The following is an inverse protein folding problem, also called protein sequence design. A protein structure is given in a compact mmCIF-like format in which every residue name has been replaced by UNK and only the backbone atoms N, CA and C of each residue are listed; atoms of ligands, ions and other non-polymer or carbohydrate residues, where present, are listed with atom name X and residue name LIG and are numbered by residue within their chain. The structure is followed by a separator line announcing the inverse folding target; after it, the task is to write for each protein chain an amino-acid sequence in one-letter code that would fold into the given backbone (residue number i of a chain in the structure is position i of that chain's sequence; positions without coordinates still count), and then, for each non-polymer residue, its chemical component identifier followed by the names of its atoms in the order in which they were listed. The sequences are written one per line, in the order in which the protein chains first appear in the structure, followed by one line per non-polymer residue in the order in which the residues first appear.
data_IF_800293265703
#
_entry.id   IF_800293265703
#
_cell.length_a   1.000
_cell.length_b   1.000
_cell.length_c   1.000
_cell.angle_alpha   90.00
_cell.angle_beta   90.00
_cell.angle_gamma   90.00
#
_symmetry.space_group_name_H-M   'P 1'
#
loop_
_entity.id
_entity.type
_entity.pdbx_description
1 polymer ?
#
# COMPACT_ATOMS: atom_id res chain seq x y z
N UNK A 1 -13.62 0.63 29.58
CA UNK A 1 -14.43 0.08 29.49
C UNK A 1 -14.35 -1.77 29.19
N UNK A 2 -15.56 -2.42 29.99
CA UNK A 2 -15.50 -3.45 30.24
C UNK A 2 -15.36 -4.43 29.18
N UNK A 3 -14.25 -4.70 28.82
CA UNK A 3 -13.94 -5.53 27.67
C UNK A 3 -14.56 -7.34 27.92
N UNK A 4 -15.17 -7.84 27.85
CA UNK A 4 -15.84 -9.52 28.07
C UNK A 4 -14.62 -10.04 27.18
N UNK A 5 -13.75 -11.03 27.97
CA UNK A 5 -12.92 -11.64 27.58
C UNK A 5 -12.86 -12.72 26.60
N UNK A 6 -14.27 -12.00 25.40
CA UNK A 6 -14.20 -12.83 23.84
C UNK A 6 -12.93 -12.65 23.52
N UNK A 7 -12.01 -13.48 22.45
CA UNK A 7 -11.09 -13.23 21.70
C UNK A 7 -11.86 -12.62 20.52
N UNK A 8 -11.54 -11.41 19.71
CA UNK A 8 -12.07 -10.76 18.99
C UNK A 8 -11.97 -11.36 18.00
N UNK A 9 -13.41 -11.58 17.22
CA UNK A 9 -13.75 -11.87 16.12
C UNK A 9 -13.28 -11.61 14.44
N UNK A 10 -12.94 -12.78 13.23
CA UNK A 10 -12.01 -12.18 12.21
C UNK A 10 -12.70 -11.41 11.62
N UNK A 11 -13.42 -10.95 11.77
CA UNK A 11 -14.43 -9.67 11.26
C UNK A 11 -13.61 -8.10 12.08
N UNK A 12 -13.31 -8.30 13.56
CA UNK A 12 -13.00 -7.47 14.04
C UNK A 12 -11.62 -6.86 13.68
N UNK A 13 -10.98 -8.08 14.37
CA UNK A 13 -9.39 -8.30 13.61
C UNK A 13 -8.97 -7.51 12.12
N UNK A 14 -10.19 -8.01 11.43
CA UNK A 14 -9.60 -7.24 10.06
C UNK A 14 -10.07 -5.91 9.75
N UNK A 15 -11.25 -5.42 10.55
CA UNK A 15 -11.52 -4.13 10.27
C UNK A 15 -10.86 -3.02 11.35
N UNK A 16 -10.08 -3.46 12.48
CA UNK A 16 -8.84 -2.98 12.93
C UNK A 16 -7.73 -2.70 12.34
N UNK A 17 -7.28 -3.51 11.33
CA UNK A 17 -6.51 -3.90 10.48
C UNK A 17 -6.24 -2.87 9.31
N UNK A 18 -7.88 -2.65 9.11
CA UNK A 18 -7.71 -1.48 7.57
C UNK A 18 -7.69 -0.15 8.15
N UNK A 19 -8.35 -0.02 8.96
CA UNK A 19 -8.63 0.98 9.98
C UNK A 19 -7.63 1.71 10.67
N UNK A 20 -6.70 1.03 11.42
CA UNK A 20 -5.14 1.39 11.23
C UNK A 20 -4.26 1.63 10.18
N UNK A 21 -4.74 0.78 9.36
CA UNK A 21 -3.50 0.94 7.85
C UNK A 21 -4.05 2.38 7.47
N UNK A 22 -5.29 2.74 7.32
CA UNK A 22 -5.69 3.74 6.64
C UNK A 22 -5.07 5.41 7.40
N UNK A 23 -5.22 5.16 8.73
CA UNK A 23 -4.60 5.84 9.88
C UNK A 23 -3.06 6.45 9.21
N UNK A 24 -2.78 5.38 9.43
CA UNK A 24 -0.91 5.15 9.17
C UNK A 24 -0.36 5.55 8.10
N UNK A 25 -1.17 5.18 6.76
CA UNK A 25 -1.03 5.67 5.57
C UNK A 25 -1.16 7.33 5.33
N UNK A 26 -2.41 7.38 6.18
CA UNK A 26 -2.90 8.83 6.08
C UNK A 26 -1.71 9.82 6.96
N UNK A 27 -1.40 9.25 8.33
CA UNK A 27 -0.16 10.14 8.89
C UNK A 27 1.17 9.93 7.78
N UNK A 28 1.47 9.12 7.13
CA UNK A 28 3.10 8.80 6.55
C UNK A 28 2.63 10.19 5.19
N UNK A 29 1.74 9.59 4.60
CA UNK A 29 1.80 10.86 3.28
C UNK A 29 1.70 12.27 3.67
N UNK A 30 0.68 12.53 4.97
CA UNK A 30 0.85 14.07 5.70
C UNK A 30 2.25 14.74 5.66
N UNK A 31 2.65 13.60 6.39
CA UNK A 31 4.36 14.09 6.75
C UNK A 31 5.49 14.36 5.70
N UNK A 32 5.01 13.44 4.34
CA UNK A 32 5.68 13.55 3.30
C UNK A 32 5.04 14.80 2.69
N UNK A 33 4.14 15.22 2.71
CA UNK A 33 3.73 16.77 2.25
C UNK A 33 3.78 17.68 3.22
N UNK A 34 4.23 17.76 4.33
CA UNK A 34 4.75 18.39 5.77
C UNK A 34 6.03 18.96 4.97
N UNK A 35 7.14 17.84 4.97
CA UNK A 35 8.50 18.15 5.15
C UNK A 35 9.43 17.59 3.62
N UNK A 36 8.44 17.46 3.03
CA UNK A 36 9.23 16.96 1.60
C UNK A 36 8.44 17.58 0.41
N UNK A 37 9.24 18.34 -0.65
CA UNK A 37 8.54 19.20 -1.67
C UNK A 37 8.47 18.44 -2.47
N UNK A 38 8.49 16.73 -2.80
CA UNK A 38 8.01 16.08 -4.21
C UNK A 38 6.82 15.59 -4.09
N UNK A 39 6.11 15.78 -2.44
CA UNK A 39 4.51 15.22 -2.40
C UNK A 39 3.96 16.86 -1.70
N UNK A 40 2.99 17.00 -3.14
CA UNK A 40 2.01 17.72 -2.59
C UNK A 40 0.39 17.38 -2.62
N UNK A 41 -0.19 17.76 -1.56
CA UNK A 41 -1.51 17.58 -0.94
C UNK A 41 -2.32 18.57 -0.44
N UNK A 42 -3.49 19.06 -1.11
CA UNK A 42 -4.19 19.92 -1.45
C UNK A 42 -4.82 20.61 -0.13
N UNK A 43 -5.31 19.72 0.51
CA UNK A 43 -6.37 19.67 1.49
C UNK A 43 -6.09 17.85 2.51
N UNK A 44 -6.56 18.36 3.62
CA UNK A 44 -6.40 17.06 4.81
C UNK A 44 -7.34 15.92 4.11
N UNK A 45 -9.13 16.61 3.72
CA UNK A 45 -9.85 15.71 2.79
C UNK A 45 -9.12 14.57 1.93
N UNK A 46 -8.55 15.40 1.09
CA UNK A 46 -7.80 14.71 -0.16
C UNK A 46 -6.97 13.86 0.02
N UNK A 47 -6.03 14.09 0.93
CA UNK A 47 -5.07 13.09 1.97
C UNK A 47 -5.67 11.87 2.30
N UNK A 48 -6.83 12.15 3.05
CA UNK A 48 -7.37 10.80 3.23
C UNK A 48 -7.64 10.65 2.27
N UNK A 49 -9.05 11.02 1.22
CA UNK A 49 -9.74 9.77 0.12
C UNK A 49 -8.45 9.62 -0.59
N UNK A 50 -6.91 10.26 -0.58
CA UNK A 50 -5.62 9.05 -1.00
C UNK A 50 -5.13 8.08 -0.55
N UNK A 51 -5.40 8.06 0.86
CA UNK A 51 -4.85 7.19 1.83
C UNK A 51 -5.72 6.29 1.87
N UNK A 52 -7.18 5.67 1.81
CA UNK A 52 -8.07 5.26 1.38
C UNK A 52 -7.56 4.27 -0.07
N UNK A 53 -7.52 5.12 -0.92
CA UNK A 53 -7.04 4.27 -2.53
C UNK A 53 -5.54 4.13 -2.20
N UNK A 54 -4.77 4.04 -2.23
CA UNK A 54 -3.39 4.16 -1.96
C UNK A 54 -3.26 2.69 -1.09
N UNK A 55 -4.05 2.60 -0.05
CA UNK A 55 -4.50 1.49 0.79
C UNK A 55 -5.06 0.06 -0.08
N UNK A 56 -6.11 0.88 -0.57
CA UNK A 56 -6.95 -0.15 -2.03
C UNK A 56 -6.18 -1.39 -2.35
N UNK A 57 -5.20 0.14 -3.66
CA UNK A 57 -4.17 -0.52 -4.71
C UNK A 57 -3.38 -0.94 -4.32
N UNK A 58 -2.19 -0.66 -2.77
CA UNK A 58 -1.44 -1.68 -2.58
C UNK A 58 -2.31 -3.18 -2.09
N UNK A 59 -3.16 -3.43 -1.50
CA UNK A 59 -3.82 -4.63 -1.27
C UNK A 59 -4.43 -4.99 -2.64
N UNK A 60 -5.03 -4.51 -3.28
CA UNK A 60 -4.94 -4.99 -4.60
C UNK A 60 -3.55 -5.45 -5.51
N UNK A 61 -3.02 -4.73 -5.49
CA UNK A 61 -1.14 -5.23 -6.04
C UNK A 61 -0.82 -6.50 -5.31
N UNK A 62 -0.73 -6.79 -3.96
CA UNK A 62 -0.22 -7.69 -2.96
C UNK A 62 -1.28 -9.06 -3.51
N UNK A 63 -2.48 -9.18 -3.21
CA UNK A 63 -3.81 -10.06 -4.26
C UNK A 63 -3.40 -10.80 -5.78
N UNK A 64 -3.14 -9.52 -6.65
CA UNK A 64 -2.56 -10.07 -7.75
C UNK A 64 -1.49 -10.94 -7.47
N UNK A 65 -0.51 -10.20 -6.92
CA UNK A 65 0.69 -11.15 -6.86
C UNK A 65 0.87 -12.27 -6.58
N UNK A 66 -0.17 -12.62 -5.60
CA UNK A 66 -0.57 -13.98 -4.98
C UNK A 66 -1.08 -14.66 -5.90
N UNK A 67 -2.24 -14.53 -6.37
CA UNK A 67 -3.04 -15.13 -7.76
C UNK A 67 -2.25 -15.01 -8.49
N UNK A 68 -1.22 -14.58 -9.12
CA UNK A 68 -0.44 -14.89 -10.26
C UNK A 68 0.78 -15.81 -10.09
N UNK A 69 1.08 -15.92 -8.75
CA UNK A 69 2.23 -16.18 -8.09
C UNK A 69 1.44 -18.00 -7.98
N UNK A 70 0.34 -18.11 -7.76
CA UNK A 70 0.02 -19.70 -7.55
C UNK A 70 -0.67 -20.13 -8.61
N UNK A 71 -0.80 -19.80 -9.85
CA UNK A 71 -0.98 -19.54 -10.88
C UNK A 71 0.23 -20.27 -11.88
N UNK A 72 1.11 -19.61 -11.45
CA UNK A 72 2.61 -20.38 -12.11
C UNK A 72 3.01 -21.33 -11.28
N UNK A 73 2.98 -21.53 -9.95
CA UNK A 73 3.47 -22.43 -8.82
C UNK A 73 2.72 -23.77 -9.12
N UNK A 74 1.57 -23.62 -9.73
CA UNK A 74 1.00 -25.06 -10.07
C UNK A 74 1.40 -25.23 -11.71
N UNK A 75 2.46 -24.98 -12.43
CA UNK A 75 2.53 -25.90 -13.71
C UNK A 75 3.98 -25.88 -14.05
N UNK A 76 4.36 -27.05 -14.00
CA UNK A 76 6.10 -27.48 -14.29
C UNK A 76 6.73 -27.31 -15.51
N UNK A 77 7.86 -26.33 -16.21
CA UNK A 77 8.27 -26.14 -16.87
C UNK A 77 9.11 -25.12 -16.96
N UNK A 78 10.47 -25.30 -17.73
CA UNK A 78 11.21 -23.88 -17.79
C UNK A 78 10.85 -22.78 -18.04
N UNK A 79 9.59 -22.67 -19.18
CA UNK A 79 9.14 -21.05 -20.29
C UNK A 79 7.69 -20.57 -18.87
N UNK A 80 7.27 -21.73 -18.36
CA UNK A 80 6.74 -21.53 -16.81
C UNK A 80 7.42 -20.35 -15.35
N UNK A 81 8.41 -20.90 -15.58
CA UNK A 81 9.63 -20.21 -14.56
C UNK A 81 9.77 -18.73 -15.20
N UNK A 82 10.05 -18.85 -16.50
CA UNK A 82 10.41 -17.41 -16.70
C UNK A 82 9.34 -16.37 -16.79
N UNK A 83 8.26 -17.07 -17.07
CA UNK A 83 6.74 -16.06 -17.08
C UNK A 83 6.59 -15.74 -15.54
N UNK A 84 6.85 -16.95 -14.65
CA UNK A 84 6.61 -16.55 -13.27
C UNK A 84 7.37 -15.43 -12.83
N UNK A 85 8.28 -15.51 -12.88
CA UNK A 85 9.34 -14.12 -12.98
C UNK A 85 9.18 -12.89 -13.59
N UNK A 86 9.12 -12.73 -15.01
CA UNK A 86 8.26 -11.81 -15.96
C UNK A 86 7.23 -10.91 -15.20
N UNK A 87 6.31 -11.80 -14.88
CA UNK A 87 5.43 -11.77 -14.24
C UNK A 87 5.61 -10.74 -13.15
N UNK A 88 5.88 -11.58 -11.73
CA UNK A 88 6.46 -11.26 -10.73
C UNK A 88 7.21 -9.51 -11.08
N UNK A 89 7.93 -9.55 -11.72
CA UNK A 89 9.06 -8.71 -12.09
C UNK A 89 7.81 -7.01 -12.94
N UNK A 90 6.72 -7.72 -13.66
CA UNK A 90 5.76 -6.73 -14.43
C UNK A 90 4.55 -6.59 -13.10
N UNK A 91 4.38 -7.13 -12.45
CA UNK A 91 4.00 -6.25 -11.20
C UNK A 91 4.20 -6.02 -10.23
N UNK A 92 5.52 -6.05 -9.92
CA UNK A 92 6.74 -5.42 -8.93
C UNK A 92 6.64 -3.81 -9.54
N UNK A 93 7.28 -3.67 -11.33
CA UNK A 93 7.27 -2.25 -11.70
C UNK A 93 6.02 -1.82 -12.31
N UNK A 94 4.88 -2.52 -12.50
CA UNK A 94 3.90 -2.10 -13.68
C UNK A 94 2.87 -1.26 -12.27
N UNK A 95 2.59 -1.80 -10.94
CA UNK A 95 1.96 -1.68 -9.90
C UNK A 95 2.24 0.18 -9.51
N UNK A 96 3.57 0.16 -10.07
CA UNK A 96 4.02 1.87 -9.38
C UNK A 96 3.15 2.97 -10.28
N UNK A 97 3.32 2.08 -11.64
CA UNK A 97 2.47 3.22 -12.84
C UNK A 97 1.07 3.03 -12.22
N UNK A 98 0.69 2.09 -12.58
CA UNK A 98 -0.80 2.01 -12.14
C UNK A 98 -1.42 2.64 -11.06
N UNK A 99 -0.63 2.57 -9.64
CA UNK A 99 -0.68 3.59 -8.77
C UNK A 99 -0.46 5.18 -9.14
N UNK A 100 0.37 5.31 -10.06
CA UNK A 100 0.78 7.15 -10.07
C UNK A 100 -0.81 7.75 -10.86
N UNK A 101 -0.90 6.27 -11.72
CA UNK A 101 -1.96 6.28 -13.07
C UNK A 101 -2.99 6.91 -12.49
N UNK A 102 -3.49 5.88 -11.31
CA UNK A 102 -4.85 5.74 -10.80
C UNK A 102 -4.91 7.09 -10.01
N UNK A 103 -3.96 7.71 -8.94
CA UNK A 103 -3.44 8.97 -8.16
C UNK A 103 -4.16 10.37 -9.24
N UNK A 104 -3.43 10.20 -10.26
CA UNK A 104 -3.64 11.18 -10.82
C UNK A 104 -4.55 11.52 -11.40
N UNK A 105 -5.63 10.47 -11.89
CA UNK A 105 -6.81 10.43 -12.45
C UNK A 105 -7.97 10.69 -11.33
N UNK A 106 -7.61 10.24 -10.08
CA UNK A 106 -8.54 10.06 -9.01
C UNK A 106 -8.66 11.63 -8.64
N UNK A 107 -7.41 12.39 -8.53
CA UNK A 107 -7.09 13.26 -7.56
C UNK A 107 -6.28 14.74 -8.31
N UNK A 108 -5.76 14.16 -9.64
CA UNK A 108 -5.24 15.25 -10.92
C UNK A 108 -4.65 16.22 -9.66
N UNK A 109 -4.96 17.28 -9.53
CA UNK A 109 -3.89 18.84 -8.93
C UNK A 109 -4.14 18.62 -7.57
N UNK A 110 -4.94 17.88 -6.61
CA UNK A 110 -5.16 17.98 -5.55
C UNK A 110 -3.83 17.20 -4.72
N UNK A 111 -3.68 15.92 -5.36
CA UNK A 111 -2.47 15.32 -4.98
C UNK A 111 -1.24 15.13 -6.10
N UNK A 112 -0.10 15.65 -6.04
CA UNK A 112 1.20 15.31 -6.64
C UNK A 112 1.90 15.02 -6.37
N UNK A 113 2.87 13.88 -7.37
CA UNK A 113 3.95 13.16 -6.40
C UNK A 113 5.37 14.19 -7.52
N UNK A 114 6.27 15.43 -7.13
CA UNK A 114 7.31 15.80 -8.08
C UNK A 114 8.36 15.09 -7.79
N UNK A 115 9.50 15.21 -8.62
CA UNK A 115 10.81 14.94 -8.73
C UNK A 115 11.03 13.90 -9.87
N UNK A 116 12.48 12.80 -10.06
CA UNK A 116 12.62 12.48 -10.70
C UNK A 116 11.43 11.17 -11.61
N UNK A 117 11.64 11.26 -12.62
CA UNK A 117 10.96 10.20 -13.25
C UNK A 117 9.44 10.66 -13.21
N UNK A 118 9.13 11.61 -13.56
CA UNK A 118 7.52 11.82 -13.44
C UNK A 118 6.74 12.07 -12.04
N UNK A 119 7.98 12.00 -10.85
CA UNK A 119 6.86 11.76 -9.34
C UNK A 119 6.86 10.06 -9.11
N UNK A 120 7.67 9.67 -10.10
CA UNK A 120 7.61 7.48 -9.48
C UNK A 120 8.76 7.28 -8.42
N UNK A 121 9.94 8.17 -8.16
CA UNK A 121 11.00 8.32 -7.35
C UNK A 121 10.42 8.56 -6.20
N UNK A 122 9.50 9.36 -5.57
CA UNK A 122 8.70 9.96 -4.80
C UNK A 122 7.43 9.06 -4.02
N UNK A 123 6.69 8.58 -5.33
CA UNK A 123 5.70 7.54 -5.19
C UNK A 123 6.64 5.99 -4.23
N UNK A 124 7.57 6.33 -5.03
CA UNK A 124 8.38 4.83 -4.67
C UNK A 124 8.74 4.60 -3.18
N UNK A 125 9.09 6.07 -2.91
CA UNK A 125 9.64 6.07 -1.51
C UNK A 125 8.60 6.43 -0.45
N UNK A 126 7.31 7.08 -0.86
CA UNK A 126 6.71 6.90 0.29
C UNK A 126 5.56 5.59 0.37
N UNK A 127 5.55 4.86 -0.66
CA UNK A 127 5.05 3.46 -0.65
C UNK A 127 5.96 2.49 0.30
N UNK A 128 7.14 2.69 0.07
CA UNK A 128 8.18 2.02 1.16
C UNK A 128 7.81 2.28 2.62
N UNK A 129 7.68 3.65 2.65
CA UNK A 129 7.53 4.16 4.01
C UNK A 129 6.41 4.00 4.36
N UNK A 130 5.18 3.92 3.97
CA UNK A 130 3.98 3.40 4.55
C UNK A 130 4.21 1.59 4.59
N UNK A 131 4.49 1.11 3.77
CA UNK A 131 4.57 -0.69 4.01
C UNK A 131 5.50 -1.00 5.34
N UNK A 132 6.71 -0.49 5.79
CA UNK A 132 7.65 -0.18 6.37
C UNK A 132 6.73 -0.08 7.51
N UNK A 133 6.31 1.41 7.72
CA UNK A 133 5.06 1.60 8.90
C UNK A 133 4.64 1.10 9.28
N UNK A 134 3.15 -0.10 8.52
CA UNK A 134 2.66 -1.10 8.89
C UNK A 134 2.78 -1.96 9.15
N UNK A 135 4.34 -2.57 8.79
CA UNK A 135 4.97 -3.98 9.08
C UNK A 135 5.49 -3.63 10.35
N UNK A 136 5.77 -2.05 10.85
CA UNK A 136 6.31 -2.04 11.94
C UNK A 136 5.25 -1.88 13.00
N UNK A 137 4.10 -1.13 12.85
CA UNK A 137 2.99 -1.65 14.06
C UNK A 137 2.23 -3.23 14.18
N UNK A 138 2.29 -3.41 12.85
CA UNK A 138 2.12 -5.81 12.73
C UNK A 138 3.18 -5.95 13.94
N UNK A 139 4.20 -5.45 13.63
CA UNK A 139 4.97 -6.60 14.21
C UNK A 139 5.63 -6.06 16.00
N UNK A 140 5.18 -4.84 15.95
CA UNK A 140 4.44 -4.36 17.80
C UNK A 140 3.88 -4.88 18.01
N UNK A 141 2.67 -5.00 17.59
CA UNK A 141 1.18 -5.29 18.16
C UNK A 141 1.56 -6.40 18.50
N UNK A 142 2.19 -7.78 17.40
CA UNK A 142 2.41 -9.18 17.31
C UNK A 142 3.37 -8.87 19.11
N UNK A 143 4.43 -8.41 19.16
CA UNK A 143 5.66 -8.55 20.12
C UNK A 143 4.72 -8.52 21.46
N UNK A 144 3.77 -7.93 21.54
CA UNK A 144 2.73 -7.23 22.56
C UNK A 144 1.89 -8.35 23.46
N UNK A 145 1.55 -9.10 22.27
CA UNK A 145 0.90 -10.29 22.60
C UNK A 145 1.82 -11.57 23.35
N UNK A 146 2.93 -11.44 22.99
CA UNK A 146 3.72 -12.73 23.88
C UNK A 146 4.26 -12.39 24.90
#
# INVERSE_FOLDING_TARGET
MPVTGEAPSNRQRLFVRYYTGILMDLVVLNLFAEYWKNVYVDTFTTSLLCAIVLQVLLKLTVALEHKVGGYFKTKPGGWMKFLRFFCAWLILFGSKFVILEAIVQLFGEDVRFYGAFHGIVALIVVVVVMLLAEELIVRLYRKLAD
#
